data_IF_487448494580
#
_entry.id   IF_487448494580
#
_cell.length_a   1.000
_cell.length_b   1.000
_cell.length_c   1.000
_cell.angle_alpha   90.00
_cell.angle_beta   90.00
_cell.angle_gamma   90.00
#
_symmetry.space_group_name_H-M   'P 1'
#
loop_
_entity.id
_entity.type
_entity.pdbx_description
1 polymer ?
#
# COMPACT_ATOMS: atom_id res chain seq x y z
N UNK A 1 9.09 5.21 0.03
CA UNK A 1 8.06 4.54 0.02
C UNK A 1 8.46 3.43 0.87
N UNK A 2 7.79 2.84 1.60
CA UNK A 2 7.48 2.45 2.98
C UNK A 2 7.18 0.91 2.83
N UNK A 3 5.61 1.03 3.23
CA UNK A 3 4.45 -0.74 3.14
C UNK A 3 5.04 -1.24 1.93
N UNK A 4 5.27 -0.72 0.79
CA UNK A 4 5.16 -1.29 -0.64
C UNK A 4 6.85 -1.69 -0.71
N UNK A 5 7.87 -1.51 0.23
CA UNK A 5 8.72 -2.58 -0.03
C UNK A 5 9.23 -2.78 1.35
N UNK A 6 8.26 -3.47 2.31
CA UNK A 6 8.53 -4.15 3.49
C UNK A 6 8.06 -5.73 2.99
N UNK A 7 9.16 -6.63 3.24
CA UNK A 7 8.81 -7.97 2.84
C UNK A 7 6.98 -8.80 3.47
N UNK A 8 7.39 -8.53 4.46
CA UNK A 8 5.88 -9.55 5.46
C UNK A 8 5.73 -7.64 6.13
N UNK A 9 5.01 -7.06 5.08
CA UNK A 9 4.21 -5.79 5.78
C UNK A 9 2.83 -6.25 6.75
N UNK A 10 2.80 -7.06 6.69
CA UNK A 10 1.56 -7.97 7.79
C UNK A 10 1.98 -7.60 8.76
N UNK A 11 3.13 -8.19 9.21
CA UNK A 11 4.13 -7.75 11.00
C UNK A 11 4.24 -6.61 11.01
N UNK A 12 4.70 -5.54 10.12
CA UNK A 12 4.73 -4.37 10.02
C UNK A 12 3.73 -3.55 10.52
N UNK A 13 2.39 -3.69 9.91
CA UNK A 13 1.03 -2.85 10.28
C UNK A 13 0.84 -3.27 11.53
N UNK A 14 0.75 -4.82 12.11
CA UNK A 14 0.66 -5.22 13.35
C UNK A 14 1.57 -4.40 14.85
N UNK A 15 2.54 -4.04 14.77
CA UNK A 15 3.52 -3.06 15.21
C UNK A 15 2.78 -2.00 14.93
N UNK A 16 3.15 -1.43 13.86
CA UNK A 16 2.08 0.24 13.92
C UNK A 16 0.79 0.47 14.50
N UNK A 17 0.04 -1.11 14.58
CA UNK A 17 -0.96 -0.80 15.35
C UNK A 17 -1.21 -1.20 16.62
N UNK A 18 -0.24 -2.15 17.26
CA UNK A 18 -0.05 -1.87 18.32
C UNK A 18 0.38 -0.83 19.31
N UNK A 19 1.68 0.27 18.72
CA UNK A 19 2.08 1.16 19.18
C UNK A 19 1.10 2.26 19.23
N UNK A 20 0.09 2.68 18.00
CA UNK A 20 -0.62 3.66 18.13
C UNK A 20 -1.40 3.39 19.41
N UNK A 21 -2.13 4.62 19.87
CA UNK A 21 -2.95 4.95 20.66
C UNK A 21 -4.73 4.61 20.04
N UNK A 22 -5.77 4.16 21.09
CA UNK A 22 -6.83 4.38 19.94
C UNK A 22 -7.28 5.68 19.89
N UNK A 23 -7.46 5.45 18.56
CA UNK A 23 -8.06 6.93 17.62
C UNK A 23 -6.87 7.32 16.76
N UNK A 24 -5.72 6.95 16.90
CA UNK A 24 -4.57 7.04 16.61
C UNK A 24 -4.25 7.32 14.78
N UNK A 25 -3.89 8.16 14.57
CA UNK A 25 -4.14 7.82 12.73
C UNK A 25 -2.15 7.41 12.10
N UNK A 26 -2.32 6.86 11.03
CA UNK A 26 -1.35 6.63 10.40
C UNK A 26 -1.75 6.61 8.74
N UNK A 27 -0.61 7.80 8.61
CA UNK A 27 -0.89 8.43 7.55
C UNK A 27 -0.28 7.56 6.20
N UNK A 28 -0.55 7.78 5.29
CA UNK A 28 -0.54 6.07 3.94
C UNK A 28 -0.19 7.21 3.08
N UNK A 29 1.33 6.96 2.19
CA UNK A 29 1.61 7.04 0.51
C UNK A 29 2.47 6.07 0.06
N UNK A 30 1.81 5.50 -0.75
CA UNK A 30 2.42 4.29 -0.91
C UNK A 30 2.06 3.80 -2.60
N UNK A 31 3.21 2.51 -3.53
CA UNK A 31 3.21 2.60 -4.31
C UNK A 31 1.79 1.33 -4.56
N UNK A 32 1.22 1.07 -5.04
CA UNK A 32 0.19 -0.01 -4.81
C UNK A 32 -0.48 -0.56 -6.28
N UNK A 33 -1.35 -1.17 -6.09
CA UNK A 33 -2.43 -2.33 -7.38
C UNK A 33 -2.96 -0.86 -7.68
N UNK A 34 -3.33 -1.00 -9.06
CA UNK A 34 -4.22 -0.44 -9.93
C UNK A 34 -5.76 -0.33 -9.79
N UNK A 35 -6.76 0.01 -9.44
CA UNK A 35 -7.79 -0.09 -10.18
C UNK A 35 -8.41 -0.95 -11.49
N UNK A 36 -7.64 -0.24 -12.33
CA UNK A 36 -7.72 -0.72 -13.49
C UNK A 36 -7.46 -2.17 -14.30
N UNK A 37 -8.07 -3.08 -14.02
CA UNK A 37 -7.44 -4.29 -14.34
C UNK A 37 -6.58 -4.74 -15.31
N UNK A 38 -6.52 -3.74 -16.66
CA UNK A 38 -5.13 -4.48 -17.73
C UNK A 38 -3.92 -3.81 -17.05
N UNK A 39 -4.23 -2.61 -15.98
CA UNK A 39 -3.25 -2.30 -15.55
C UNK A 39 -2.12 -3.26 -14.10
N UNK A 40 -3.50 -3.81 -13.30
CA UNK A 40 -3.45 -4.56 -12.28
C UNK A 40 -2.50 -5.74 -13.23
N UNK A 41 -3.43 -6.37 -14.07
CA UNK A 41 -2.69 -7.35 -14.94
C UNK A 41 -1.29 -7.52 -14.91
N UNK A 42 -0.57 -6.66 -15.20
CA UNK A 42 0.57 -5.86 -15.64
C UNK A 42 1.71 -5.72 -14.68
N UNK A 43 0.68 -5.45 -13.47
CA UNK A 43 1.80 -4.56 -12.11
C UNK A 43 2.14 -6.13 -11.26
N UNK A 44 1.00 -6.89 -11.90
CA UNK A 44 1.22 -8.26 -11.06
C UNK A 44 2.65 -9.20 -11.94
N UNK A 45 2.44 -8.95 -13.51
CA UNK A 45 3.44 -10.05 -14.54
C UNK A 45 4.88 -9.34 -14.07
N UNK A 46 4.76 -7.67 -14.10
CA UNK A 46 6.27 -6.93 -13.97
C UNK A 46 6.70 -7.14 -12.52
N UNK A 47 5.70 -7.57 -11.38
CA UNK A 47 6.22 -7.20 -9.88
C UNK A 47 7.79 -8.51 -9.47
N UNK A 48 7.91 -8.86 -9.93
CA UNK A 48 9.07 -9.78 -9.77
C UNK A 48 10.62 -9.19 -10.21
N UNK A 49 10.38 -8.64 -11.17
CA UNK A 49 11.16 -7.25 -11.62
C UNK A 49 11.34 -6.61 -10.93
N UNK A 50 10.15 -5.84 -10.61
CA UNK A 50 10.14 -4.79 -9.50
C UNK A 50 10.80 -4.87 -8.77
N UNK A 51 10.39 -6.33 -8.07
CA UNK A 51 11.22 -6.46 -6.70
C UNK A 51 12.88 -6.58 -6.58
N UNK A 52 13.16 -6.81 -7.50
CA UNK A 52 14.30 -7.09 -8.15
C UNK A 52 15.15 -5.73 -7.65
N UNK A 53 14.36 -4.61 -8.58
CA UNK A 53 15.41 -3.87 -9.12
C UNK A 53 14.55 -2.11 -8.59
N UNK A 54 13.38 -2.43 -8.12
CA UNK A 54 12.75 -1.06 -7.42
C UNK A 54 13.02 -1.21 -5.91
N UNK A 55 13.90 -1.66 -4.89
CA UNK A 55 14.37 -1.88 -3.82
C UNK A 55 13.24 -3.03 -2.75
N UNK A 56 13.27 -3.92 -3.98
CA UNK A 56 11.95 -4.75 -3.42
C UNK A 56 10.39 -4.12 -3.03
N UNK A 57 10.05 -3.04 -3.82
CA UNK A 57 8.72 -2.61 -4.18
C UNK A 57 7.76 -3.77 -4.65
N UNK A 58 6.57 -4.11 -3.97
CA UNK A 58 5.40 -5.02 -4.73
C UNK A 58 4.58 -3.69 -5.53
N UNK A 59 4.72 -4.08 -6.63
CA UNK A 59 3.43 -3.03 -7.50
C UNK A 59 2.14 -3.54 -7.36
N UNK A 60 2.15 -5.01 -7.13
CA UNK A 60 0.61 -5.49 -7.01
C UNK A 60 0.27 -5.66 -5.29
N UNK A 61 0.78 -4.98 -4.63
CA UNK A 61 0.05 -5.32 -3.47
C UNK A 61 -0.55 -3.65 -3.22
N UNK A 62 -2.32 -4.32 -2.66
CA UNK A 62 -3.29 -3.56 -2.42
C UNK A 62 -3.04 -3.21 -0.98
N UNK A 63 -2.99 -1.88 -0.36
CA UNK A 63 -2.87 -1.28 0.41
C UNK A 63 -3.88 -0.95 1.56
N UNK A 64 -5.05 -0.91 0.76
CA UNK A 64 -6.65 -0.52 1.39
C UNK A 64 -6.66 -2.14 2.09
N UNK A 65 -6.70 -3.08 1.47
CA UNK A 65 -6.99 -4.43 1.69
C UNK A 65 -5.71 -4.81 2.94
N UNK A 66 -4.70 -4.71 3.12
CA UNK A 66 -3.40 -5.01 3.78
C UNK A 66 -3.71 -4.17 5.30
N UNK A 67 -4.05 -2.66 5.37
CA UNK A 67 -4.41 -2.06 6.19
C UNK A 67 -5.49 -2.46 6.82
N UNK A 68 -6.76 -3.01 6.25
CA UNK A 68 -7.73 -3.20 6.74
C UNK A 68 -7.93 -4.56 7.38
N UNK A 69 -7.02 -5.71 7.02
CA UNK A 69 -6.76 -6.59 7.41
C UNK A 69 -6.15 -6.70 8.90
N UNK A 70 -4.98 -5.36 9.19
CA UNK A 70 -4.59 -5.00 10.01
C UNK A 70 -5.26 -4.50 11.38
N UNK A 71 -6.49 -4.32 11.13
CA UNK A 71 -7.66 -4.03 11.96
C UNK A 71 -7.66 -2.45 11.64
N UNK A 72 -6.92 -1.45 10.86
CA UNK A 72 -7.60 -0.31 10.46
C UNK A 72 -8.55 0.17 10.17
N UNK A 73 -9.22 0.94 10.61
CA UNK A 73 -10.15 1.88 9.61
C UNK A 73 -9.63 2.82 8.50
N UNK A 74 -10.38 2.88 7.35
CA UNK A 74 -10.25 3.58 6.20
C UNK A 74 -10.86 5.06 6.08
N UNK A 75 -10.46 6.44 6.52
CA UNK A 75 -10.53 7.58 6.01
C UNK A 75 -9.88 8.04 4.86
N UNK A 76 -10.45 9.06 4.15
CA UNK A 76 -9.89 9.98 3.41
C UNK A 76 -8.78 9.52 2.22
N UNK A 77 -9.06 7.85 2.16
CA UNK A 77 -8.33 7.15 0.81
C UNK A 77 -9.09 7.66 -0.16
N UNK A 78 -7.57 7.40 -1.25
CA UNK A 78 -7.85 7.40 -2.72
C UNK A 78 -6.69 6.68 -3.51
N UNK A 79 -7.18 6.23 -4.51
CA UNK A 79 -6.34 5.56 -5.49
C UNK A 79 -5.55 6.81 -6.47
N UNK A 80 -4.30 7.19 -7.19
CA UNK A 80 -3.76 8.23 -8.03
C UNK A 80 -2.99 7.79 -8.38
N UNK A 81 -2.84 8.39 -9.80
CA UNK A 81 -1.71 8.28 -10.80
C UNK A 81 -0.90 9.71 -10.88
N UNK A 82 0.90 8.95 -10.60
CA UNK A 82 1.91 10.14 -10.73
C UNK A 82 1.85 10.48 -12.00
N UNK A 83 2.85 11.16 -12.26
CA UNK A 83 3.99 11.40 -13.07
C UNK A 83 4.21 10.14 -13.67
N UNK A 84 4.28 9.31 -14.74
CA UNK A 84 5.04 8.30 -15.37
C UNK A 84 4.03 7.32 -16.26
N UNK A 85 5.08 6.23 -16.41
CA UNK A 85 3.81 4.79 -16.75
C UNK A 85 3.01 4.59 -15.46
N UNK A 86 1.82 4.46 -16.27
CA UNK A 86 0.89 4.28 -15.29
C UNK A 86 1.02 2.58 -14.47
N UNK A 87 1.57 1.42 -14.88
CA UNK A 87 2.10 0.27 -14.92
C UNK A 87 2.80 0.57 -13.01
N UNK A 88 3.70 1.56 -13.37
CA UNK A 88 4.81 1.69 -11.96
C UNK A 88 4.38 2.97 -11.28
N UNK A 89 3.23 3.59 -11.57
CA UNK A 89 2.88 4.92 -11.30
C UNK A 89 1.29 5.20 -10.56
N UNK A 90 1.42 4.33 -10.31
CA UNK A 90 -0.27 3.76 -9.16
C UNK A 90 0.19 3.95 -7.97
N UNK A 91 -0.47 4.92 -7.01
CA UNK A 91 -0.42 5.65 -6.22
C UNK A 91 -1.53 5.09 -5.14
N UNK A 92 -1.38 4.94 -3.41
CA UNK A 92 -2.32 5.30 -2.52
C UNK A 92 -2.14 6.17 -1.35
N UNK A 93 -3.11 7.51 -1.03
CA UNK A 93 -2.65 8.17 -0.45
C UNK A 93 -4.23 7.93 0.48
N UNK A 94 -4.15 8.04 2.10
CA UNK A 94 -4.96 8.14 2.75
C UNK A 94 -4.79 8.11 4.25
N UNK A 95 -5.65 7.60 4.91
CA UNK A 95 -5.87 7.92 6.72
C UNK A 95 -6.08 6.48 7.23
N UNK A 96 -5.43 5.73 8.03
CA UNK A 96 -5.68 4.41 8.54
C UNK A 96 -6.05 4.74 9.57
N UNK A 97 -7.03 4.62 10.76
CA UNK A 97 -7.35 4.80 11.90
C UNK A 97 -7.53 3.62 13.38
N UNK A 98 -6.72 3.24 13.87
CA UNK A 98 -6.86 2.33 14.78
C UNK A 98 -8.43 2.90 15.92
N UNK A 99 -9.17 1.95 15.75
CA UNK A 99 -10.59 2.34 16.58
C UNK A 99 -10.40 2.45 17.73
N UNK A 100 -11.52 3.13 18.60
CA UNK A 100 -11.35 2.91 20.04
C UNK A 100 -11.09 1.87 20.72
#
# INVERSE_FOLDING_TARGET
>A
YTLCTIPDVATALREVYRVLKPGGRFHVLEHGLSREEGIARWQTRLNPIQRRIGDGCHLDRDHWTVLSAAGFELEDHAEFYGRGPRVVAAYYRGVAVKPG
#
